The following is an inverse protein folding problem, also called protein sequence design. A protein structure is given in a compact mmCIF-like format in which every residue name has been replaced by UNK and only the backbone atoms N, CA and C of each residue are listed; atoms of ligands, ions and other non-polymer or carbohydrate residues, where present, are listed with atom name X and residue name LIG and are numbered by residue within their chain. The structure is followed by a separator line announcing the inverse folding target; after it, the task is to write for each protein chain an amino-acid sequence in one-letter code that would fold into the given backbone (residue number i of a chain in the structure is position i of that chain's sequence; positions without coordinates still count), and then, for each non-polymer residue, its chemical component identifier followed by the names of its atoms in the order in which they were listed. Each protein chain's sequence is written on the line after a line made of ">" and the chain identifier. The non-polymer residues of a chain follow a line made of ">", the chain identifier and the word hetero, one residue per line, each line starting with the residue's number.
data_IF_557950412418
#
_entry.id   IF_557950412418
#
_cell.length_a   1.000
_cell.length_b   1.000
_cell.length_c   1.000
_cell.angle_alpha   90.00
_cell.angle_beta   90.00
_cell.angle_gamma   90.00
#
_symmetry.space_group_name_H-M   'P 1'
#
loop_
_entity.id
_entity.type
_entity.pdbx_description
1 polymer ?
#
# COMPACT_ATOMS: atom_id res chain seq x y z
N UNK A 1 8.05 -20.10 -17.61
CA UNK A 1 7.66 -18.93 -16.69
C UNK A 1 8.25 -19.24 -15.07
N UNK A 2 9.12 -19.09 -14.87
CA UNK A 2 9.38 -18.64 -13.00
C UNK A 2 9.11 -17.55 -12.97
N UNK A 3 8.27 -16.90 -12.17
CA UNK A 3 7.72 -15.96 -11.84
C UNK A 3 8.28 -15.53 -10.51
N UNK A 4 8.94 -16.06 -10.01
CA UNK A 4 10.10 -16.25 -8.50
C UNK A 4 11.13 -16.24 -8.66
N UNK A 5 11.85 -15.33 -7.73
CA UNK A 5 13.06 -14.84 -8.00
C UNK A 5 13.58 -14.75 -6.45
N UNK A 6 14.52 -15.44 -6.04
CA UNK A 6 15.34 -15.86 -4.54
C UNK A 6 15.68 -14.47 -4.57
N UNK A 7 16.39 -13.50 -3.88
CA UNK A 7 16.88 -12.29 -3.41
C UNK A 7 17.52 -12.12 -1.76
N UNK A 8 18.63 -12.17 -2.25
CA UNK A 8 19.52 -12.09 -0.78
C UNK A 8 18.84 -10.24 0.15
N UNK A 9 18.66 -11.04 1.02
CA UNK A 9 17.81 -9.30 1.86
C UNK A 9 19.18 -8.81 2.39
N UNK A 10 19.95 -7.36 2.22
CA UNK A 10 20.79 -6.93 2.86
C UNK A 10 20.42 -5.67 3.93
N UNK A 11 21.10 -5.89 5.04
CA UNK A 11 21.23 -4.72 6.10
C UNK A 11 22.12 -3.23 5.19
N UNK A 12 21.01 -2.10 5.68
CA UNK A 12 21.52 -0.85 5.25
C UNK A 12 21.56 -0.20 6.74
N UNK A 13 22.66 0.81 6.47
CA UNK A 13 22.89 1.68 7.57
C UNK A 13 22.85 0.77 9.21
N UNK A 14 21.83 1.14 10.13
CA UNK A 14 21.46 0.08 11.20
C UNK A 14 20.18 -0.30 11.89
N UNK A 15 18.70 0.12 10.58
CA UNK A 15 18.13 -0.23 11.14
C UNK A 15 16.81 -0.66 9.89
N UNK A 16 17.59 -0.86 8.83
CA UNK A 16 16.65 -0.96 7.49
C UNK A 16 17.41 -1.73 6.52
N UNK A 17 16.49 -2.99 6.14
CA UNK A 17 16.62 -4.19 5.25
C UNK A 17 16.40 -3.18 3.79
N UNK A 18 17.55 -3.83 2.60
CA UNK A 18 16.98 -3.46 1.56
C UNK A 18 17.08 -4.91 0.82
N UNK A 19 16.04 -4.80 -0.40
CA UNK A 19 15.97 -6.52 -1.62
C UNK A 19 15.98 -5.36 -2.61
N UNK A 20 16.60 -5.79 -3.79
CA UNK A 20 16.87 -5.80 -5.17
C UNK A 20 15.99 -6.16 -6.04
N UNK A 21 14.93 -5.17 -6.16
CA UNK A 21 13.89 -5.64 -7.12
C UNK A 21 14.02 -6.64 -8.82
N UNK A 22 14.30 -7.28 -8.93
CA UNK A 22 14.44 -7.83 -10.99
C UNK A 22 13.87 -6.22 -11.58
N UNK A 23 15.17 -5.91 -12.79
CA UNK A 23 14.20 -4.72 -13.86
C UNK A 23 13.14 -4.69 -14.58
N UNK A 24 13.03 -6.15 -14.75
CA UNK A 24 12.35 -6.92 -16.08
C UNK A 24 10.43 -6.31 -15.15
N UNK A 25 10.40 -7.24 -13.79
CA UNK A 25 9.19 -6.76 -13.50
C UNK A 25 8.92 -5.29 -12.90
N UNK A 26 9.53 -4.57 -12.38
CA UNK A 26 9.70 -2.69 -12.61
C UNK A 26 9.72 -2.33 -13.66
N UNK A 27 9.67 -2.89 -15.16
CA UNK A 27 9.64 -2.36 -16.23
C UNK A 27 8.01 -2.86 -16.95
N UNK A 28 7.48 -4.21 -16.39
CA UNK A 28 6.88 -4.57 -16.75
C UNK A 28 5.54 -4.07 -15.86
N UNK A 29 5.62 -3.82 -14.93
CA UNK A 29 4.45 -2.69 -14.42
C UNK A 29 4.52 -1.56 -14.29
N UNK A 30 5.38 -0.57 -15.46
CA UNK A 30 5.49 0.94 -15.75
C UNK A 30 5.99 1.35 -14.55
N UNK A 31 6.91 0.71 -13.24
CA UNK A 31 8.09 1.81 -12.91
C UNK A 31 9.07 1.98 -13.01
N UNK A 32 9.86 3.31 -12.19
CA UNK A 32 11.44 3.35 -12.36
C UNK A 32 11.76 3.90 -11.10
N UNK A 33 13.25 4.31 -11.46
CA UNK A 33 13.57 4.72 -10.44
C UNK A 33 13.60 6.27 -10.18
N UNK A 34 12.90 6.58 -8.14
CA UNK A 34 12.30 7.05 -7.78
C UNK A 34 10.80 7.11 -7.78
N UNK A 35 10.24 6.05 -8.51
CA UNK A 35 8.92 5.61 -8.03
C UNK A 35 8.87 5.04 -6.67
N UNK A 36 7.50 5.52 -5.76
CA UNK A 36 6.86 5.49 -4.98
C UNK A 36 6.28 4.24 -4.64
N UNK A 37 6.74 2.68 -3.29
CA UNK A 37 5.42 1.70 -3.43
C UNK A 37 5.22 2.30 -1.82
N UNK A 38 3.74 1.32 -1.77
CA UNK A 38 3.24 1.45 -0.54
C UNK A 38 3.77 0.40 -0.20
N UNK A 39 4.50 -0.23 1.39
CA UNK A 39 4.68 -1.16 1.81
C UNK A 39 3.93 -1.94 3.28
N UNK A 40 3.21 -3.32 2.62
CA UNK A 40 1.71 -3.03 3.31
C UNK A 40 2.28 -4.91 4.12
N UNK A 41 2.12 -5.57 5.12
CA UNK A 41 1.85 -6.63 5.82
C UNK A 41 0.90 -7.49 5.52
N UNK A 42 1.34 -8.26 4.97
CA UNK A 42 0.18 -9.53 4.61
C UNK A 42 -0.09 -10.59 5.15
N UNK A 43 -0.40 -11.59 6.69
CA UNK A 43 0.28 -12.12 7.31
C UNK A 43 1.74 -12.25 7.58
N UNK A 44 2.38 -13.41 6.72
CA UNK A 44 3.82 -13.50 6.89
C UNK A 44 4.38 -13.28 5.61
N UNK A 45 4.14 -12.50 4.69
CA UNK A 45 4.08 -11.82 3.32
C UNK A 45 4.08 -10.21 3.45
N UNK A 46 5.17 -9.57 2.43
CA UNK A 46 4.87 -7.94 1.92
C UNK A 46 4.27 -7.68 1.02
N UNK A 47 3.22 -6.92 1.30
CA UNK A 47 2.61 -6.50 -0.44
C UNK A 47 3.34 -5.17 -0.79
N UNK A 48 3.94 -5.30 -1.55
CA UNK A 48 4.38 -4.33 -2.71
C UNK A 48 3.57 -3.53 -3.38
N UNK A 49 2.73 -1.78 -3.27
CA UNK A 49 1.93 -1.84 -3.97
C UNK A 49 2.39 -0.39 -4.79
N UNK A 50 1.99 0.24 -6.05
CA UNK A 50 2.42 1.49 -6.62
C UNK A 50 1.45 2.21 -5.81
N UNK A 51 2.38 3.96 -5.45
CA UNK A 51 1.64 4.85 -4.70
C UNK A 51 0.12 5.28 -5.07
N UNK A 52 0.74 5.77 -6.78
CA UNK A 52 -0.40 5.90 -7.22
C UNK A 52 -1.53 5.04 -7.84
N UNK A 53 -1.64 3.98 -7.58
CA UNK A 53 -2.73 2.59 -7.52
C UNK A 53 -3.52 2.56 -6.06
N UNK A 54 -2.75 3.27 -4.89
CA UNK A 54 -3.53 3.54 -3.75
C UNK A 54 -4.72 4.28 -3.59
N UNK A 55 -5.69 4.10 -4.29
CA UNK A 55 -6.96 4.95 -3.65
C UNK A 55 -7.08 4.97 -2.24
N UNK A 56 -7.19 6.23 -2.04
CA UNK A 56 -7.26 6.82 -0.53
C UNK A 56 -8.55 6.02 -0.28
N UNK A 57 -8.23 5.57 1.09
CA UNK A 57 -9.52 4.72 1.71
C UNK A 57 -10.27 5.97 2.27
N UNK A 58 -10.98 6.52 1.38
CA UNK A 58 -12.14 7.23 2.28
C UNK A 58 -12.67 6.13 3.22
N UNK A 59 -12.39 6.69 4.67
CA UNK A 59 -13.02 5.72 5.77
C UNK A 59 -14.08 6.55 5.60
N UNK A 60 -15.29 6.20 5.32
CA UNK A 60 -16.81 6.57 5.10
C UNK A 60 -16.90 5.87 6.78
N UNK A 61 -16.72 7.06 7.95
CA UNK A 61 -16.99 6.65 9.64
C UNK A 61 -18.21 7.12 8.86
N UNK A 62 -19.07 5.92 8.85
CA UNK A 62 -20.96 6.05 9.14
C UNK A 62 -20.83 6.66 10.55
N UNK A 63 -21.16 8.18 10.54
CA UNK A 63 -21.24 8.68 11.69
C UNK A 63 -22.64 8.94 11.46
N UNK A 64 -23.54 7.64 11.72
CA UNK A 64 -25.00 7.42 11.80
C UNK A 64 -25.61 9.12 12.60
N UNK A 65 -25.84 10.00 11.61
CA UNK A 65 -26.49 10.77 12.55
C UNK A 65 -28.03 10.94 12.72
N UNK A 66 -28.27 10.40 14.15
CA UNK A 66 -29.23 10.69 15.11
C UNK A 66 -29.89 12.04 14.93
N UNK A 67 -30.95 12.25 13.89
CA UNK A 67 -31.68 12.97 13.59
C UNK A 67 -32.75 13.12 14.88
N UNK A 68 -32.62 13.52 15.76
CA UNK A 68 -33.98 13.99 16.78
C UNK A 68 -35.11 15.25 16.16
N UNK A 69 -36.39 14.29 15.70
CA UNK A 69 -37.12 15.24 15.77
C UNK A 69 -37.36 15.84 16.99
N UNK A 70 -37.09 17.49 17.31
CA UNK A 70 -38.04 17.29 18.57
C UNK A 70 -38.20 19.09 18.09
N UNK A 71 -39.09 19.40 17.46
CA UNK A 71 -40.11 20.66 17.47
C UNK A 71 -40.90 21.04 16.81
N UNK A 72 -42.54 20.30 17.26
CA UNK A 72 -43.98 21.08 16.18
C UNK A 72 -43.98 22.11 16.89
N UNK A 73 -44.63 23.11 15.84
CA UNK A 73 -45.01 24.01 16.10
C UNK A 73 -46.57 24.64 15.68
N UNK A 74 -47.37 24.17 16.44
CA UNK A 74 -48.90 25.17 16.15
C UNK A 74 -49.79 24.44 15.03
#
# INVERSE_FOLDING_TARGET
>A
MENEEIRRIQLTGRSTYIVSLPKRWISEIGLRAGSQLVISREGESLLLTPKDLVKPRINFLETTLKISDKDAPE
#
